data_IF_880556641943
#
_entry.id   IF_880556641943
#
_cell.length_a   1.000
_cell.length_b   1.000
_cell.length_c   1.000
_cell.angle_alpha   90.00
_cell.angle_beta   90.00
_cell.angle_gamma   90.00
#
_symmetry.space_group_name_H-M   'P 1'
#
loop_
_entity.id
_entity.type
_entity.pdbx_description
1 polymer ?
#
# COMPACT_ATOMS: atom_id res chain seq x y z
N UNK A 1 45.79 4.00 2.63
CA UNK A 1 44.44 3.42 2.87
C UNK A 1 43.43 3.44 1.94
N UNK A 2 42.47 2.42 1.25
CA UNK A 2 41.85 1.93 0.38
C UNK A 2 40.24 2.60 0.92
N UNK A 3 39.55 2.98 -0.06
CA UNK A 3 37.91 3.34 0.37
C UNK A 3 37.33 2.42 -0.17
N UNK A 4 36.62 2.04 0.32
CA UNK A 4 35.57 0.70 -0.18
C UNK A 4 34.35 1.05 -0.19
N UNK A 5 33.41 0.91 -1.41
CA UNK A 5 32.14 1.21 -1.11
C UNK A 5 31.48 -0.07 -1.74
N UNK A 6 30.25 -0.70 -0.95
CA UNK A 6 29.42 -1.50 -1.29
C UNK A 6 28.03 -1.38 -1.18
N UNK A 7 27.57 -1.80 -2.55
CA UNK A 7 26.39 -1.95 -2.62
C UNK A 7 25.48 -3.13 -2.81
N UNK A 8 24.23 -3.14 -2.20
CA UNK A 8 23.42 -4.75 -2.40
C UNK A 8 22.16 -4.10 -2.72
N UNK A 9 21.47 -4.68 -3.44
CA UNK A 9 20.13 -4.43 -3.32
C UNK A 9 19.44 -6.01 -4.00
N UNK A 10 17.96 -6.07 -3.13
CA UNK A 10 17.23 -7.11 -3.56
C UNK A 10 16.26 -6.88 -3.66
N UNK A 11 15.32 -7.36 -4.88
CA UNK A 11 13.75 -7.41 -4.84
C UNK A 11 12.77 -8.63 -4.03
N UNK A 12 12.30 -8.16 -3.38
CA UNK A 12 11.59 -9.46 -2.75
C UNK A 12 10.02 -9.52 -3.70
N UNK A 13 9.03 -10.03 -3.89
CA UNK A 13 8.05 -10.07 -4.68
C UNK A 13 7.39 -11.01 -3.60
N UNK A 14 6.06 -10.18 -3.35
CA UNK A 14 4.89 -10.81 -2.08
C UNK A 14 3.56 -10.81 -3.01
N UNK A 15 2.62 -11.66 -3.32
CA UNK A 15 1.02 -11.10 -3.67
C UNK A 15 1.26 -9.57 -4.87
N UNK A 16 1.55 -9.95 -5.28
CA UNK A 16 2.22 -8.79 -6.94
C UNK A 16 2.54 -7.33 -6.50
N UNK A 17 2.87 -7.33 -5.14
CA UNK A 17 4.12 -6.31 -4.66
C UNK A 17 5.43 -6.98 -5.03
N UNK A 18 6.22 -5.64 -5.39
CA UNK A 18 7.50 -6.04 -5.39
C UNK A 18 8.07 -5.21 -4.43
N UNK A 19 8.98 -5.61 -3.31
CA UNK A 19 9.88 -4.17 -2.51
C UNK A 19 11.05 -4.17 -2.82
N UNK A 20 11.34 -3.25 -3.15
CA UNK A 20 13.10 -3.14 -3.66
C UNK A 20 13.47 -2.91 -2.05
N UNK A 21 14.61 -3.62 -1.71
CA UNK A 21 15.21 -3.66 -0.39
C UNK A 21 16.69 -2.73 -1.38
N UNK A 22 17.50 -1.90 -0.47
CA UNK A 22 18.67 -1.59 -1.29
C UNK A 22 19.41 -1.00 0.22
N UNK A 23 21.10 -1.71 0.28
CA UNK A 23 21.99 -1.37 1.57
C UNK A 23 23.25 -0.84 1.19
N UNK A 24 24.09 0.34 1.17
CA UNK A 24 25.37 0.89 1.01
C UNK A 24 25.75 1.15 1.95
N UNK A 25 26.63 0.62 2.15
CA UNK A 25 28.26 0.57 3.10
C UNK A 25 29.46 0.72 2.56
N UNK A 26 29.91 2.08 3.35
CA UNK A 26 31.67 2.82 3.44
C UNK A 26 32.20 2.18 4.43
N UNK A 27 33.29 1.89 3.35
CA UNK A 27 34.34 1.36 4.58
C UNK A 27 35.78 1.85 4.53
N UNK A 28 36.67 2.03 5.24
CA UNK A 28 38.05 1.94 4.99
C UNK A 28 38.87 0.61 5.23
N UNK A 29 39.30 0.24 4.20
CA UNK A 29 40.37 -0.70 4.38
C UNK A 29 41.96 -0.46 4.50
N UNK A 30 42.56 -0.90 5.81
CA UNK A 30 43.72 -0.66 6.24
C UNK A 30 44.76 -2.17 6.08
N UNK A 31 44.13 -2.69 5.14
CA UNK A 31 45.15 -3.44 4.41
C UNK A 31 46.47 -2.81 3.99
N UNK A 32 47.42 -3.47 3.75
CA UNK A 32 48.50 -3.10 2.90
C UNK A 32 47.83 -2.71 1.47
N UNK A 33 48.65 -2.72 0.06
CA UNK A 33 48.04 -2.24 -1.04
C UNK A 33 48.91 -3.52 -1.97
N UNK A 34 49.93 -4.34 -1.03
CA UNK A 34 50.66 -5.30 -1.61
C UNK A 34 50.06 -6.68 -0.54
N UNK A 35 49.26 -6.97 -0.18
CA UNK A 35 48.08 -7.95 0.50
C UNK A 35 47.10 -7.74 -0.75
N UNK A 36 46.93 -8.66 -1.78
CA UNK A 36 45.36 -8.79 -2.40
C UNK A 36 44.99 -9.73 -1.79
N UNK A 37 45.38 -10.50 -0.68
CA UNK A 37 44.77 -11.42 -0.20
C UNK A 37 43.76 -11.06 0.89
N UNK A 38 44.31 -9.86 1.84
CA UNK A 38 43.74 -8.92 2.96
C UNK A 38 42.76 -8.33 2.48
N UNK A 39 42.75 -7.55 1.08
CA UNK A 39 42.27 -6.69 0.68
C UNK A 39 40.80 -7.40 0.56
N UNK A 40 41.26 -8.44 -0.34
CA UNK A 40 39.48 -9.46 -0.77
C UNK A 40 38.84 -9.80 0.62
N UNK A 41 39.88 -10.32 1.15
CA UNK A 41 39.20 -10.73 2.80
C UNK A 41 38.52 -9.58 3.55
N UNK A 42 38.79 -8.20 3.17
CA UNK A 42 37.95 -7.25 3.91
C UNK A 42 36.88 -6.51 3.35
N UNK A 43 37.31 -6.91 2.06
CA UNK A 43 36.09 -6.62 1.19
C UNK A 43 35.15 -7.70 1.64
N UNK A 44 35.09 -8.89 1.32
CA UNK A 44 33.95 -9.95 1.66
C UNK A 44 33.50 -9.81 3.15
N UNK A 45 33.98 -9.39 4.65
CA UNK A 45 33.79 -8.83 5.69
C UNK A 45 32.57 -7.86 5.54
N UNK A 46 32.51 -6.93 4.52
CA UNK A 46 31.55 -5.85 4.43
C UNK A 46 30.37 -5.85 3.32
N UNK A 47 30.85 -7.08 2.48
CA UNK A 47 29.41 -7.41 1.40
C UNK A 47 28.69 -8.75 3.05
N UNK A 48 29.76 -9.22 3.65
CA UNK A 48 28.97 -10.89 4.38
C UNK A 48 27.78 -9.77 5.83
N UNK A 49 28.38 -8.67 5.73
CA UNK A 49 27.78 -7.52 6.74
C UNK A 49 26.55 -6.50 6.11
N UNK A 50 26.86 -6.49 5.03
CA UNK A 50 25.75 -6.14 3.90
C UNK A 50 24.58 -7.08 3.82
N UNK A 51 24.84 -8.05 3.18
CA UNK A 51 23.77 -8.99 2.84
C UNK A 51 23.13 -9.46 4.30
N UNK A 52 23.90 -9.44 5.77
CA UNK A 52 23.15 -9.80 7.00
C UNK A 52 22.33 -8.58 6.98
N UNK A 53 22.80 -7.23 6.70
CA UNK A 53 21.69 -5.85 7.32
C UNK A 53 20.32 -5.95 6.41
N UNK A 54 20.52 -6.07 5.43
CA UNK A 54 19.87 -6.44 3.88
C UNK A 54 18.71 -7.55 4.35
N UNK A 55 19.40 -8.48 4.92
CA UNK A 55 18.41 -9.87 5.21
C UNK A 55 17.61 -9.53 6.73
N UNK A 56 18.07 -8.72 7.20
CA UNK A 56 17.53 -8.11 8.48
C UNK A 56 16.05 -7.20 8.42
N UNK A 57 16.96 -6.45 7.28
CA UNK A 57 15.81 -5.33 6.59
C UNK A 57 14.64 -6.22 6.50
N UNK A 58 14.60 -7.12 5.15
CA UNK A 58 13.73 -7.65 4.72
C UNK A 58 13.13 -8.87 5.45
N UNK A 59 13.42 -9.12 6.56
CA UNK A 59 12.46 -9.99 7.65
C UNK A 59 12.40 -9.21 8.93
N UNK A 60 12.11 -8.22 9.00
CA UNK A 60 11.79 -7.24 9.72
C UNK A 60 10.12 -6.80 9.02
N UNK A 61 10.22 -6.79 7.22
CA UNK A 61 9.19 -6.19 6.47
C UNK A 61 8.19 -7.55 6.50
N UNK A 62 8.54 -8.50 6.35
CA UNK A 62 7.89 -9.49 6.05
C UNK A 62 6.75 -9.99 7.51
N UNK A 63 7.76 -9.82 8.93
CA UNK A 63 7.03 -9.90 9.88
C UNK A 63 6.11 -8.86 10.28
N UNK A 64 6.49 -7.48 10.26
CA UNK A 64 5.22 -6.87 10.16
C UNK A 64 4.26 -6.74 9.32
N UNK A 65 4.48 -6.74 7.86
CA UNK A 65 3.16 -7.26 7.25
C UNK A 65 2.18 -8.65 7.67
N UNK A 66 3.20 -9.37 8.33
CA UNK A 66 2.50 -10.61 9.39
C UNK A 66 1.89 -10.09 10.29
N UNK A 67 2.14 -9.33 10.76
CA UNK A 67 1.44 -8.97 12.75
C UNK A 67 0.19 -7.95 12.20
N UNK A 68 0.73 -6.93 10.85
CA UNK A 68 -0.64 -6.05 10.76
C UNK A 68 -1.92 -6.98 10.58
N UNK A 69 -1.35 -8.20 10.23
CA UNK A 69 -2.89 -9.26 9.76
C UNK A 69 -3.34 -9.60 11.45
N UNK A 70 -2.74 -9.56 11.90
CA UNK A 70 -2.96 -9.98 12.85
C UNK A 70 -4.02 -9.20 13.86
N UNK A 71 -3.33 -8.29 14.50
CA UNK A 71 -4.11 -7.40 15.14
C UNK A 71 -5.16 -6.02 14.83
N UNK A 72 -6.45 -7.07 13.90
CA UNK A 72 -7.60 -6.24 14.10
C UNK A 72 -8.04 -6.98 15.41
N UNK A 73 -8.10 -6.17 16.39
CA UNK A 73 -8.52 -6.03 17.18
C UNK A 73 -9.88 -5.97 17.40
N UNK A 74 -10.88 -6.64 17.98
CA UNK A 74 -12.55 -6.48 17.74
C UNK A 74 -13.02 -5.32 18.22
N UNK A 75 -13.57 -4.51 17.91
CA UNK A 75 -14.21 -3.86 17.93
C UNK A 75 -15.44 -3.26 18.97
N UNK A 76 -15.31 -3.20 20.15
CA UNK A 76 -15.64 -3.02 21.64
C UNK A 76 -17.06 -2.18 21.05
N UNK A 77 -18.10 -2.80 21.34
CA UNK A 77 -19.39 -1.93 21.22
C UNK A 77 -19.75 -0.96 21.90
N UNK A 78 -19.41 -0.10 21.67
CA UNK A 78 -20.28 1.92 22.30
C UNK A 78 -21.53 1.36 21.94
N UNK A 79 -22.61 1.96 22.39
CA UNK A 79 -24.32 2.03 22.14
C UNK A 79 -24.35 3.37 22.26
N UNK A 80 -25.73 3.46 21.27
CA UNK A 80 -25.85 5.07 20.50
C UNK A 80 -27.12 5.42 21.67
N UNK A 81 -26.81 6.28 22.24
CA UNK A 81 -27.97 7.83 22.80
C UNK A 81 -27.24 8.93 23.59
N UNK A 82 -27.49 10.47 23.05
CA UNK A 82 -29.18 10.89 22.58
C UNK A 82 -28.82 12.32 22.79
N UNK A 83 -29.57 13.00 21.43
CA UNK A 83 -30.08 14.26 21.82
C UNK A 83 -29.48 15.67 22.81
N UNK A 84 -29.94 16.97 21.90
CA UNK A 84 -30.37 18.16 22.78
C UNK A 84 -28.80 18.98 22.35
N UNK A 85 -28.92 20.12 22.34
CA UNK A 85 -29.78 21.56 22.23
C UNK A 85 -28.88 22.60 22.61
N UNK A 86 -29.49 23.64 21.56
CA UNK A 86 -28.79 25.41 21.54
C UNK A 86 -28.03 25.32 22.79
N UNK A 87 -26.72 26.09 22.41
CA UNK A 87 -26.62 27.65 23.35
C UNK A 87 -25.61 28.51 22.22
N UNK A 88 -26.07 29.48 22.07
CA UNK A 88 -24.98 30.98 21.77
C UNK A 88 -24.41 31.77 22.61
N UNK A 89 -23.15 32.36 22.24
CA UNK A 89 -22.18 33.18 22.78
C UNK A 89 -20.32 33.22 23.12
N UNK A 90 -19.91 34.08 22.08
CA UNK A 90 -19.02 34.57 22.74
C UNK A 90 -17.71 33.67 22.04
N UNK A 91 -16.45 34.48 21.25
CA UNK A 91 -16.15 35.71 21.49
C UNK A 91 -14.86 36.23 20.49
N UNK A 92 -15.14 37.43 20.10
CA UNK A 92 -14.44 37.85 19.22
C UNK A 92 -12.91 37.97 19.37
N UNK A 93 -11.92 38.07 18.59
CA UNK A 93 -11.29 39.19 18.26
C UNK A 93 -10.18 39.38 16.97
N UNK A 94 -9.41 39.63 16.24
CA UNK A 94 -9.59 39.99 14.90
C UNK A 94 -8.13 39.67 14.34
N UNK A 95 -7.63 39.56 13.14
CA UNK A 95 -6.87 39.85 12.61
C UNK A 95 -6.98 40.16 11.07
N UNK A 96 -7.09 41.41 10.64
CA UNK A 96 -7.35 41.97 9.21
C UNK A 96 -5.76 41.30 8.63
N UNK A 97 -6.24 41.44 7.28
CA UNK A 97 -4.82 41.78 5.99
C UNK A 97 -5.43 41.57 5.12
N UNK A 98 -5.65 42.21 4.11
CA UNK A 98 -6.19 42.35 2.62
C UNK A 98 -4.61 41.75 1.83
N UNK A 99 -5.14 41.11 0.87
CA UNK A 99 -5.46 40.83 -0.70
C UNK A 99 -5.82 38.93 -1.46
N UNK A 100 -6.65 39.49 -2.06
CA UNK A 100 -6.77 38.45 -3.07
C UNK A 100 -6.33 39.35 -4.41
N UNK A 101 -5.46 38.34 -5.27
CA UNK A 101 -6.21 37.89 -6.26
C UNK A 101 -5.28 36.55 -7.34
N UNK A 102 -5.68 35.25 -6.75
CA UNK A 102 -5.00 34.90 -8.07
C UNK A 102 -6.01 33.39 -8.15
N UNK A 103 -6.58 33.05 -8.46
CA UNK A 103 -7.78 32.06 -8.77
C UNK A 103 -7.05 31.11 -9.43
N UNK A 104 -5.83 30.11 -8.96
CA UNK A 104 -5.32 29.27 -10.15
C UNK A 104 -6.20 27.79 -9.50
N UNK A 105 -7.23 27.58 -10.86
CA UNK A 105 -8.06 26.28 -10.43
C UNK A 105 -7.28 25.11 -11.52
N UNK A 106 -6.70 24.50 -11.12
CA UNK A 106 -5.88 23.37 -11.10
C UNK A 106 -7.20 22.18 -11.55
N UNK A 107 -7.88 22.31 -12.74
CA UNK A 107 -8.49 21.13 -12.88
C UNK A 107 -7.23 20.34 -13.81
N UNK A 108 -7.23 19.23 -13.15
CA UNK A 108 -6.11 17.92 -14.17
C UNK A 108 -7.23 18.46 -15.19
N UNK A 109 -6.53 18.07 -16.87
CA UNK A 109 -7.06 17.76 -18.08
C UNK A 109 -7.52 16.55 -18.33
N UNK A 110 -9.17 16.82 -18.96
CA UNK A 110 -9.07 15.26 -19.56
C UNK A 110 -8.86 15.07 -20.74
N UNK A 111 -7.45 14.75 -20.76
CA UNK A 111 -6.53 14.13 -22.05
C UNK A 111 -7.50 13.01 -22.19
N UNK A 112 -8.25 12.69 -23.48
CA UNK A 112 -8.44 11.77 -24.04
C UNK A 112 -7.37 10.63 -24.50
N UNK A 113 -6.92 9.55 -23.68
CA UNK A 113 -6.10 8.88 -25.17
C UNK A 113 -6.82 7.38 -25.14
N UNK A 114 -7.66 7.59 -25.99
CA UNK A 114 -8.47 5.84 -26.67
C UNK A 114 -7.79 5.30 -26.90
N UNK A 115 -7.49 4.13 -26.84
CA UNK A 115 -6.32 3.25 -27.41
C UNK A 115 -6.29 1.85 -26.62
N UNK A 116 -6.14 2.18 -25.40
CA UNK A 116 -5.38 1.02 -24.47
C UNK A 116 -6.39 1.13 -23.52
N UNK A 117 -7.09 -0.61 -22.95
CA UNK A 117 -7.56 -0.35 -21.96
C UNK A 117 -6.51 -0.07 -20.41
N UNK A 118 -6.68 0.64 -19.82
CA UNK A 118 -5.97 1.17 -18.78
C UNK A 118 -5.93 0.38 -17.42
N UNK A 119 -4.85 -1.00 -17.24
CA UNK A 119 -4.87 -1.45 -16.25
C UNK A 119 -5.98 -0.95 -15.10
N UNK A 120 -6.45 -1.78 -14.01
CA UNK A 120 -6.81 -0.92 -12.64
C UNK A 120 -5.68 -0.92 -12.05
N UNK A 121 -6.15 0.09 -11.33
CA UNK A 121 -4.99 0.56 -10.52
C UNK A 121 -4.59 -0.71 -8.88
N UNK A 122 -3.37 -0.57 -8.61
CA UNK A 122 -3.30 -1.57 -8.00
C UNK A 122 -3.88 -1.26 -6.70
N UNK A 123 -4.53 0.10 -5.93
CA UNK A 123 -4.95 0.37 -5.00
C UNK A 123 -6.56 -0.26 -5.09
N UNK A 124 -6.96 -0.03 -6.53
CA UNK A 124 -8.57 -0.78 -6.87
C UNK A 124 -8.26 -2.51 -6.36
N UNK A 125 -7.47 -2.97 -6.91
CA UNK A 125 -7.61 -4.21 -6.99
C UNK A 125 -7.27 -4.68 -5.53
N UNK A 126 -5.92 -3.77 -4.76
CA UNK A 126 -6.48 -4.38 -3.38
C UNK A 126 -7.36 -4.24 -2.44
N UNK A 127 -8.18 -2.87 -2.98
CA UNK A 127 -9.55 -3.08 -2.74
C UNK A 127 -10.56 -3.76 -2.95
N UNK A 128 -10.84 -4.31 -4.14
CA UNK A 128 -11.42 -5.66 -4.11
C UNK A 128 -11.17 -6.51 -3.25
N UNK A 129 -9.75 -7.20 -3.50
CA UNK A 129 -9.49 -8.31 -2.76
C UNK A 129 -9.99 -8.09 -1.02
N UNK A 130 -9.32 -6.73 -0.46
CA UNK A 130 -10.25 -6.47 0.64
C UNK A 130 -11.83 -6.39 1.29
N UNK A 131 -12.53 -6.39 -0.04
CA UNK A 131 -13.87 -6.11 -0.18
C UNK A 131 -14.16 -7.96 -0.05
N UNK A 132 -13.70 -8.60 -1.22
CA UNK A 132 -14.24 -9.94 -0.87
C UNK A 132 -13.53 -10.55 0.30
N UNK A 133 -12.75 -10.81 1.15
CA UNK A 133 -12.11 -11.13 2.61
C UNK A 133 -13.44 -10.71 3.17
N UNK A 134 -13.95 -9.50 3.24
CA UNK A 134 -15.03 -8.88 4.22
C UNK A 134 -16.39 -9.66 3.97
N UNK A 135 -16.26 -9.92 2.29
CA UNK A 135 -17.29 -10.89 2.40
C UNK A 135 -17.51 -12.36 2.83
N UNK A 136 -16.36 -12.47 2.77
CA UNK A 136 -16.07 -14.42 3.18
C UNK A 136 -15.38 -15.26 1.98
N UNK A 137 -15.00 -14.49 0.88
CA UNK A 137 -15.12 -14.66 -0.14
C UNK A 137 -13.35 -15.37 -0.07
N UNK A 138 -12.83 -16.12 -0.78
CA UNK A 138 -11.65 -16.34 -1.10
C UNK A 138 -11.10 -15.93 -2.40
N UNK A 139 -9.97 -15.96 -2.98
CA UNK A 139 -9.80 -15.03 -3.88
C UNK A 139 -10.64 -16.09 -5.71
N UNK A 140 -10.40 -17.09 -5.56
CA UNK A 140 -11.28 -18.05 -7.05
C UNK A 140 -12.87 -17.64 -6.43
N UNK A 141 -13.07 -17.38 -5.40
CA UNK A 141 -14.89 -16.90 -5.15
C UNK A 141 -14.72 -15.19 -5.97
N UNK A 142 -14.08 -15.05 -5.12
CA UNK A 142 -14.06 -13.28 -5.73
C UNK A 142 -14.44 -13.13 -7.62
N UNK A 143 -12.69 -13.62 -7.53
CA UNK A 143 -12.91 -14.13 -9.45
C UNK A 143 -14.12 -14.71 -9.64
N UNK A 144 -14.82 -15.56 -9.61
CA UNK A 144 -15.95 -16.01 -10.39
C UNK A 144 -16.80 -14.60 -9.41
N UNK A 145 -16.85 -14.01 -8.80
CA UNK A 145 -18.20 -13.14 -8.75
C UNK A 145 -17.98 -11.64 -9.39
N UNK A 146 -16.99 -11.59 -9.91
CA UNK A 146 -16.41 -10.65 -10.73
C UNK A 146 -16.46 -10.88 -12.23
N UNK A 147 -16.45 -12.34 -12.50
CA UNK A 147 -16.69 -12.95 -13.66
C UNK A 147 -18.21 -12.92 -14.37
N UNK A 148 -19.03 -12.91 -12.84
CA UNK A 148 -20.74 -12.80 -13.22
C UNK A 148 -20.66 -11.74 -13.41
N UNK A 149 -20.17 -10.38 -12.50
CA UNK A 149 -20.33 -9.23 -13.06
C UNK A 149 -20.12 -8.57 -14.23
N UNK A 150 -19.22 -8.98 -14.67
CA UNK A 150 -19.02 -8.61 -16.37
C UNK A 150 -18.96 -9.58 -17.20
N UNK A 151 -19.54 -10.84 -16.71
CA UNK A 151 -20.12 -11.54 -18.04
C UNK A 151 -18.96 -12.40 -18.41
N UNK A 152 -17.96 -12.16 -18.32
CA UNK A 152 -16.96 -12.55 -19.07
C UNK A 152 -15.69 -13.60 -17.73
N UNK A 153 -15.03 -14.70 -18.15
CA UNK A 153 -14.09 -14.68 -17.07
C UNK A 153 -13.08 -13.93 -17.08
N UNK A 154 -12.35 -13.22 -16.33
CA UNK A 154 -11.41 -12.05 -15.93
C UNK A 154 -10.72 -12.53 -14.38
N UNK A 155 -9.50 -12.56 -14.53
CA UNK A 155 -8.46 -12.51 -13.38
C UNK A 155 -9.10 -11.02 -12.80
N UNK A 156 -8.85 -10.86 -11.13
CA UNK A 156 -8.67 -9.41 -10.42
C UNK A 156 -7.87 -8.74 -11.16
N UNK A 157 -6.05 -9.46 -11.43
CA UNK A 157 -5.27 -8.68 -12.12
C UNK A 157 -5.39 -8.21 -13.88
N UNK A 158 -6.24 -8.27 -14.35
CA UNK A 158 -6.39 -8.28 -15.43
C UNK A 158 -7.73 -7.37 -15.94
N UNK A 159 -8.71 -6.77 -14.79
CA UNK A 159 -9.08 -5.86 -14.63
C UNK A 159 -8.55 -4.42 -14.96
N UNK A 160 -9.89 -3.86 -16.49
CA UNK A 160 -9.34 -2.50 -16.45
C UNK A 160 -9.72 -2.18 -15.31
N UNK A 161 -9.53 -0.19 -15.33
CA UNK A 161 -10.06 0.69 -14.57
C UNK A 161 -11.37 0.93 -14.21
N UNK A 162 -11.87 0.88 -15.32
CA UNK A 162 -13.05 0.79 -15.47
C UNK A 162 -14.31 -0.03 -14.95
N UNK A 163 -13.71 -1.63 -15.53
CA UNK A 163 -14.44 -2.65 -14.96
C UNK A 163 -14.06 -2.77 -13.57
N UNK A 164 -12.90 -2.36 -12.84
CA UNK A 164 -13.10 -2.47 -11.43
C UNK A 164 -13.44 -1.62 -10.75
N UNK A 165 -14.13 -0.17 -11.72
CA UNK A 165 -15.10 0.87 -10.53
C UNK A 165 -16.75 -0.35 -10.83
N UNK A 166 -16.61 -0.57 -12.31
CA UNK A 166 -18.12 -1.29 -11.89
C UNK A 166 -18.40 -2.54 -10.82
N UNK A 167 -17.26 -3.35 -10.66
CA UNK A 167 -17.29 -4.33 -9.96
C UNK A 167 -17.29 -3.90 -8.68
N UNK A 168 -16.82 -2.72 -8.15
CA UNK A 168 -16.52 -2.46 -6.80
C UNK A 168 -18.23 -1.92 -6.69
N UNK A 169 -18.85 -1.33 -7.55
CA UNK A 169 -20.01 -0.66 -7.22
C UNK A 169 -21.04 -1.56 -7.10
N UNK A 170 -21.02 -3.01 -7.88
CA UNK A 170 -21.69 -3.90 -7.78
C UNK A 170 -21.47 -4.62 -6.35
N UNK A 171 -20.95 -5.00 -6.08
CA UNK A 171 -20.04 -5.92 -4.63
C UNK A 171 -20.00 -4.93 -3.47
N UNK A 172 -20.53 -3.40 -3.25
CA UNK A 172 -20.99 -2.30 -2.54
C UNK A 172 -22.35 -2.32 -2.45
N UNK A 173 -22.92 -2.24 -3.61
CA UNK A 173 -24.59 -2.33 -3.92
C UNK A 173 -25.53 -3.85 -3.48
N UNK A 174 -24.40 -4.55 -3.61
CA UNK A 174 -24.76 -6.28 -3.08
C UNK A 174 -25.19 -6.68 -2.04
N UNK A 175 -24.82 -5.23 -0.65
CA UNK A 175 -24.71 -6.04 0.42
C UNK A 175 -26.21 -5.94 0.70
N UNK A 176 -26.38 -7.22 1.60
CA UNK A 176 -28.12 -7.70 2.19
C UNK A 176 -28.11 -6.78 2.97
N UNK A 177 -29.36 -5.56 3.30
CA UNK A 177 -29.71 -4.80 4.53
C UNK A 177 -29.65 -6.48 5.74
N UNK A 178 -29.20 -6.16 6.32
CA UNK A 178 -29.51 -7.34 7.23
C UNK A 178 -30.49 -7.53 8.35
N UNK A 179 -31.27 -8.00 7.32
CA UNK A 179 -32.39 -8.20 8.30
C UNK A 179 -32.72 -8.85 9.68
N UNK A 180 -32.63 -7.40 10.42
CA UNK A 180 -33.33 -8.29 12.27
C UNK A 180 -34.72 -8.90 11.82
N UNK A 181 -34.20 -9.60 12.25
CA UNK A 181 -34.92 -11.21 12.21
C UNK A 181 -34.60 -11.76 14.11
N UNK A 182 -35.15 -12.06 14.89
CA UNK A 182 -35.32 -12.62 15.67
C UNK A 182 -34.52 -11.83 17.36
N UNK A 183 -35.46 -11.73 18.78
CA UNK A 183 -36.38 -12.85 18.66
C UNK A 183 -36.67 -11.81 19.91
#
# INVERSE_FOLDING_TARGET
MLKVNVGLSRKVSQDFNSTGFSVNLEGEVCVPLDDPEGIVEKVKELYDLAEEALNQQVERYESESAIASRDAEPPHRQAPARSQQNSRNGTANPNGSRTSPARNGSRPARNGNSGAPIPATNKQVQYLLNLGKRQGLTTPQLEQRVADILGRNVGLYDLTKEEAGVVLDALTSDRPATTSSRR
#
